data_IF_935894686897
#
_entry.id   IF_935894686897
#
_cell.length_a   1.000
_cell.length_b   1.000
_cell.length_c   1.000
_cell.angle_alpha   90.00
_cell.angle_beta   90.00
_cell.angle_gamma   90.00
#
_symmetry.space_group_name_H-M   'P 1'
#
loop_
_entity.id
_entity.type
_entity.pdbx_description
1 polymer ?
#
# COMPACT_ATOMS: atom_id res chain seq x y z
N UNK A 1 -42.19 38.18 19.50
CA UNK A 1 -40.81 39.08 19.84
C UNK A 1 -40.92 39.74 18.82
N UNK A 2 -41.40 41.29 18.88
CA UNK A 2 -42.14 42.39 17.88
C UNK A 2 -40.40 43.45 17.51
N UNK A 3 -40.22 43.27 16.14
CA UNK A 3 -39.42 43.64 15.44
C UNK A 3 -39.13 44.82 15.76
N UNK A 4 -37.67 44.54 16.23
CA UNK A 4 -37.04 46.36 16.78
C UNK A 4 -37.15 47.81 15.98
N UNK A 5 -37.10 48.39 16.55
CA UNK A 5 -38.35 49.97 16.24
C UNK A 5 -37.15 50.36 14.90
N UNK A 6 -38.04 50.46 13.60
CA UNK A 6 -37.25 50.72 12.55
C UNK A 6 -36.48 52.58 12.89
N UNK A 7 -35.38 52.48 12.72
CA UNK A 7 -34.68 54.35 12.80
C UNK A 7 -35.13 55.23 11.88
N UNK A 8 -36.24 55.47 12.00
CA UNK A 8 -36.47 56.62 11.10
C UNK A 8 -35.66 57.67 10.92
N UNK A 9 -35.10 58.37 9.54
CA UNK A 9 -34.44 59.01 9.18
C UNK A 9 -32.85 59.09 8.62
N UNK A 10 -32.22 57.68 8.53
CA UNK A 10 -31.16 57.41 8.39
C UNK A 10 -31.20 56.93 7.07
N UNK A 11 -30.02 57.49 6.19
CA UNK A 11 -29.98 56.56 4.90
C UNK A 11 -28.92 55.65 5.01
N UNK A 12 -28.64 54.30 4.21
CA UNK A 12 -27.76 53.57 4.32
C UNK A 12 -27.01 53.85 3.48
N UNK A 13 -25.68 53.40 4.64
CA UNK A 13 -24.45 54.11 3.43
C UNK A 13 -23.31 52.39 3.42
N UNK A 14 -23.35 52.19 2.07
CA UNK A 14 -21.85 51.27 1.90
C UNK A 14 -20.67 51.55 2.24
N UNK A 15 -20.26 51.15 3.09
CA UNK A 15 -18.39 51.21 3.54
C UNK A 15 -17.83 50.29 3.44
N UNK A 16 -16.56 50.34 2.29
CA UNK A 16 -15.50 48.80 2.45
C UNK A 16 -14.21 49.32 3.84
N UNK A 17 -14.64 48.57 3.68
CA UNK A 17 -13.01 48.29 4.98
C UNK A 17 -12.66 47.39 5.27
N UNK A 18 -10.96 48.17 5.12
CA UNK A 18 -10.08 47.00 4.59
C UNK A 18 -8.77 47.04 6.15
N UNK A 19 -8.42 46.01 6.43
CA UNK A 19 -7.26 45.84 7.06
C UNK A 19 -6.28 46.60 6.67
N UNK A 20 -5.40 47.92 7.11
CA UNK A 20 -4.21 48.32 7.15
C UNK A 20 -2.89 47.80 7.86
N UNK A 21 -3.12 46.56 8.81
CA UNK A 21 -1.95 46.01 9.52
C UNK A 21 -1.73 45.08 8.62
N UNK A 22 0.06 45.04 8.22
CA UNK A 22 0.78 44.37 7.38
C UNK A 22 1.34 43.08 8.59
N UNK A 23 0.93 43.32 9.73
CA UNK A 23 0.95 41.99 10.55
C UNK A 23 -0.06 41.39 10.81
N UNK A 24 -0.15 39.85 10.41
CA UNK A 24 -2.12 39.48 10.46
C UNK A 24 -1.65 38.46 12.27
N UNK A 25 -1.35 39.01 12.98
CA UNK A 25 -1.66 38.88 14.28
C UNK A 25 -2.88 39.19 15.11
N UNK A 26 -3.83 38.53 15.64
CA UNK A 26 -4.93 38.93 16.42
C UNK A 26 -5.29 40.25 17.26
N UNK A 27 -3.89 40.41 17.66
CA UNK A 27 -4.11 41.51 19.17
C UNK A 27 -3.56 42.94 18.21
N UNK A 28 -3.03 43.14 17.67
CA UNK A 28 -3.04 44.68 16.30
C UNK A 28 -3.67 44.93 15.26
N UNK A 29 -5.06 44.70 15.27
CA UNK A 29 -5.55 44.70 14.07
C UNK A 29 -6.19 46.35 14.13
N UNK A 30 -5.52 47.24 13.25
CA UNK A 30 -5.91 48.42 12.88
C UNK A 30 -6.58 48.50 11.70
N UNK A 31 -8.12 49.32 11.68
CA UNK A 31 -9.39 49.09 10.72
C UNK A 31 -9.24 50.73 10.53
N UNK A 32 -9.77 51.13 9.16
CA UNK A 32 -10.05 51.91 8.66
C UNK A 32 -11.46 51.92 7.75
N UNK A 33 -12.40 52.86 8.47
CA UNK A 33 -12.31 53.88 9.27
C UNK A 33 -12.13 52.99 10.62
N UNK A 34 -11.63 53.59 11.98
CA UNK A 34 -12.00 53.12 12.96
C UNK A 34 -13.53 52.60 14.04
N UNK A 35 -14.33 53.73 13.52
CA UNK A 35 -15.36 53.11 14.07
C UNK A 35 -16.22 53.57 12.72
N UNK A 36 -17.20 52.63 12.89
CA UNK A 36 -18.81 52.33 12.50
C UNK A 36 -20.22 52.44 12.93
N UNK A 37 -20.74 53.77 13.36
CA UNK A 37 -21.90 54.08 14.16
C UNK A 37 -23.06 52.78 13.95
N UNK A 38 -23.40 52.54 13.15
CA UNK A 38 -24.84 51.35 12.74
C UNK A 38 -23.65 50.36 11.77
N UNK A 39 -24.03 49.33 11.52
CA UNK A 39 -23.77 47.79 10.97
C UNK A 39 -24.85 47.11 10.45
N UNK A 40 -25.12 47.30 9.36
CA UNK A 40 -26.47 46.10 8.80
C UNK A 40 -25.17 45.01 7.96
N UNK A 41 -25.68 43.82 9.07
CA UNK A 41 -24.62 42.78 8.68
C UNK A 41 -25.74 41.53 6.89
N UNK A 42 -25.45 42.12 6.09
CA UNK A 42 -25.97 41.24 5.10
C UNK A 42 -24.79 40.00 4.77
N UNK A 43 -25.22 38.61 5.57
CA UNK A 43 -23.97 37.80 5.52
C UNK A 43 -24.11 36.86 4.27
N UNK A 44 -22.91 37.51 3.17
CA UNK A 44 -22.11 36.82 2.29
C UNK A 44 -21.94 35.39 2.52
N UNK A 45 -22.70 34.66 2.43
CA UNK A 45 -22.54 33.18 2.34
C UNK A 45 -20.92 32.84 1.11
N UNK A 46 -19.38 33.28 1.36
CA UNK A 46 -18.35 32.97 0.70
C UNK A 46 -18.04 31.65 1.04
N UNK A 47 -17.92 30.70 0.17
CA UNK A 47 -17.35 29.43 0.30
C UNK A 47 -15.64 29.69 -0.24
N UNK A 48 -15.21 29.78 1.11
CA UNK A 48 -13.40 29.65 1.20
C UNK A 48 -13.13 28.09 1.14
N UNK A 49 -12.28 27.50 -0.19
CA UNK A 49 -11.63 26.55 0.04
C UNK A 49 -10.44 26.89 0.66
N UNK A 50 -10.34 26.30 2.05
CA UNK A 50 -8.94 26.71 3.03
C UNK A 50 -7.87 25.37 2.40
N UNK A 51 -6.93 25.42 1.36
CA UNK A 51 -5.73 24.40 1.22
C UNK A 51 -4.84 24.48 2.50
N UNK A 52 -4.30 23.35 2.97
CA UNK A 52 -3.84 23.50 4.44
C UNK A 52 -2.13 23.20 3.41
N UNK A 53 -0.84 24.01 3.30
CA UNK A 53 0.38 24.02 2.73
C UNK A 53 1.47 23.79 4.15
N UNK A 54 2.06 22.45 3.61
CA UNK A 54 3.35 23.04 4.73
C UNK A 54 4.90 23.55 3.77
N UNK A 55 5.52 23.86 4.44
CA UNK A 55 6.68 24.37 4.12
C UNK A 55 7.99 23.56 4.42
N UNK A 56 8.12 23.13 3.04
CA UNK A 56 9.29 22.19 2.72
C UNK A 56 10.57 22.57 2.46
N UNK A 57 11.94 21.92 2.27
CA UNK A 57 13.40 22.62 1.78
C UNK A 57 13.13 23.05 0.27
N UNK A 58 12.38 22.54 -0.77
CA UNK A 58 12.78 23.57 -1.87
C UNK A 58 11.24 24.01 -2.41
N UNK A 59 10.19 25.13 -1.47
CA UNK A 59 9.43 25.27 -1.41
C UNK A 59 8.10 25.09 -0.75
N UNK A 60 6.60 25.18 -1.10
CA UNK A 60 5.25 24.45 -0.56
C UNK A 60 4.85 23.81 -0.89
N UNK A 61 4.41 22.78 0.19
CA UNK A 61 3.74 21.34 -0.51
C UNK A 61 2.82 20.94 -0.21
N UNK A 62 1.58 20.14 -0.68
CA UNK A 62 0.02 20.24 -0.41
C UNK A 62 0.23 19.38 0.48
N UNK A 63 -0.54 19.67 2.09
CA UNK A 63 -1.16 18.71 3.01
C UNK A 63 -2.06 17.79 2.36
N UNK A 64 -2.06 16.58 2.38
CA UNK A 64 -3.32 15.39 2.04
C UNK A 64 -4.28 14.71 3.45
N UNK A 65 -4.55 14.60 3.37
CA UNK A 65 -5.56 13.51 4.42
C UNK A 65 -5.61 12.48 4.25
N UNK A 66 -5.24 11.00 5.07
CA UNK A 66 -5.41 10.05 4.17
C UNK A 66 -6.60 9.33 5.41
N UNK A 67 -6.82 8.20 4.76
CA UNK A 67 -8.52 7.38 5.15
C UNK A 67 -8.81 7.88 6.43
N UNK A 68 -7.91 7.61 7.30
CA UNK A 68 -8.09 7.17 8.75
C UNK A 68 -8.06 8.73 9.46
N UNK A 69 -8.10 9.80 8.77
CA UNK A 69 -8.03 11.14 8.90
C UNK A 69 -7.06 12.20 9.71
N UNK A 70 -5.73 10.91 9.51
CA UNK A 70 -4.59 11.35 10.15
C UNK A 70 -3.94 12.78 8.69
N UNK A 71 -3.21 13.65 9.12
CA UNK A 71 -2.57 15.10 8.16
C UNK A 71 -1.44 14.95 8.33
N UNK A 72 -1.04 13.90 6.91
CA UNK A 72 0.25 13.98 6.62
C UNK A 72 0.87 14.96 5.65
N UNK A 73 1.74 15.81 6.41
CA UNK A 73 2.67 16.56 5.31
C UNK A 73 3.96 15.25 5.28
N UNK A 74 3.56 14.59 4.22
CA UNK A 74 5.04 13.77 3.65
C UNK A 74 6.06 14.77 2.86
N UNK A 75 6.73 15.50 3.44
CA UNK A 75 8.16 15.39 3.14
C UNK A 75 8.72 14.32 2.16
N UNK A 76 9.27 14.19 1.41
CA UNK A 76 9.54 12.88 1.59
C UNK A 76 10.74 12.87 2.71
N UNK A 77 10.97 11.85 3.37
CA UNK A 77 11.19 11.73 4.92
C UNK A 77 13.01 12.23 4.23
N UNK A 78 13.22 13.35 5.04
CA UNK A 78 14.45 14.19 4.80
C UNK A 78 16.08 13.33 4.45
N UNK A 79 15.63 11.66 4.87
CA UNK A 79 16.57 11.04 4.49
C UNK A 79 16.75 10.38 3.26
N UNK A 80 15.73 10.22 2.32
CA UNK A 80 15.64 10.06 1.04
C UNK A 80 15.27 10.68 0.35
N UNK A 81 15.88 10.12 -1.15
CA UNK A 81 15.44 11.40 -2.50
C UNK A 81 14.38 10.75 -3.32
N UNK A 82 14.44 9.48 -3.11
CA UNK A 82 13.46 8.96 -3.96
C UNK A 82 12.81 7.30 -3.80
N UNK A 83 11.92 6.88 -4.33
CA UNK A 83 11.03 5.71 -4.35
C UNK A 83 10.83 4.85 -5.66
N UNK A 84 10.49 3.61 -5.79
CA UNK A 84 9.98 2.64 -6.61
C UNK A 84 9.36 1.97 -6.29
N UNK A 85 8.15 1.43 -7.19
CA UNK A 85 7.07 1.49 -6.28
C UNK A 85 6.97 -0.25 -7.70
N UNK A 86 6.59 -1.58 -7.06
CA UNK A 86 6.05 -2.91 -7.77
C UNK A 86 5.31 -3.41 -7.04
N UNK A 87 4.42 -3.76 -8.07
CA UNK A 87 3.39 -4.51 -7.53
C UNK A 87 2.83 -5.62 -7.87
N UNK A 88 2.56 -6.43 -7.74
CA UNK A 88 2.25 -8.31 -8.38
C UNK A 88 1.10 -8.66 -7.58
N UNK A 89 0.27 -9.01 -8.75
CA UNK A 89 -0.85 -9.67 -8.28
C UNK A 89 -0.70 -11.03 -8.43
N UNK A 90 -0.76 -11.73 -7.84
CA UNK A 90 -0.51 -13.50 -8.13
C UNK A 90 -1.75 -14.34 -9.19
N UNK A 91 -1.54 -15.02 -9.57
CA UNK A 91 -2.08 -16.29 -10.41
C UNK A 91 -2.10 -17.87 -10.45
N UNK A 92 -3.24 -18.40 -10.00
CA UNK A 92 -2.83 -19.91 -10.21
C UNK A 92 -2.16 -19.80 -12.19
N UNK A 93 -1.24 -21.09 -11.39
CA UNK A 93 -1.01 -22.26 -12.80
C UNK A 93 -2.05 -23.26 -13.20
N UNK A 94 -2.45 -23.45 -11.99
CA UNK A 94 -2.93 -24.86 -12.21
C UNK A 94 -3.97 -24.97 -10.88
N UNK A 95 -5.02 -25.02 -11.77
CA UNK A 95 -6.49 -25.72 -11.19
C UNK A 95 -6.90 -26.68 -10.99
N UNK A 96 -6.60 -28.11 -10.18
CA UNK A 96 -7.56 -29.16 -10.34
C UNK A 96 -7.61 -29.72 -8.77
N UNK A 97 -7.68 -31.51 -9.27
CA UNK A 97 -8.31 -31.50 -8.07
C UNK A 97 -7.17 -33.32 -8.38
N UNK A 98 -6.71 -33.48 -7.54
CA UNK A 98 -5.40 -35.00 -6.88
C UNK A 98 -6.18 -36.24 -6.78
N UNK A 99 -5.55 -37.22 -7.43
CA UNK A 99 -6.34 -38.56 -7.77
C UNK A 99 -5.59 -39.29 -7.05
N UNK A 100 -4.81 -38.96 -6.65
CA UNK A 100 -3.31 -40.31 -5.39
C UNK A 100 -3.21 -39.74 -3.73
N UNK A 101 -2.99 -41.02 -3.05
CA UNK A 101 -2.95 -40.33 -1.97
C UNK A 101 -1.36 -41.07 -1.35
N UNK A 102 -0.29 -40.79 -1.98
CA UNK A 102 1.04 -41.21 -1.69
C UNK A 102 1.53 -39.92 -0.91
N UNK A 103 2.02 -40.21 0.09
CA UNK A 103 2.32 -39.29 1.13
C UNK A 103 3.59 -38.17 0.65
N UNK A 104 3.54 -37.09 0.83
CA UNK A 104 4.19 -36.33 0.88
C UNK A 104 4.43 -35.48 -0.95
N UNK A 105 3.27 -36.36 -1.58
CA UNK A 105 2.99 -36.04 -3.21
C UNK A 105 1.77 -35.45 -3.38
N UNK A 106 1.99 -34.96 -4.68
CA UNK A 106 0.46 -34.44 -5.32
C UNK A 106 0.78 -35.36 -6.91
N UNK A 107 -0.27 -35.96 -6.92
CA UNK A 107 -0.65 -36.95 -7.51
C UNK A 107 -2.01 -36.61 -8.92
N UNK A 108 -1.62 -36.24 -9.89
CA UNK A 108 -2.88 -35.99 -11.25
C UNK A 108 -2.70 -36.76 -12.14
N UNK A 109 -3.63 -37.64 -12.70
CA UNK A 109 -3.20 -38.31 -13.61
C UNK A 109 -3.94 -36.93 -15.14
N UNK A 110 -4.95 -36.28 -14.58
CA UNK A 110 -5.26 -35.17 -15.25
C UNK A 110 -4.49 -34.16 -15.82
N UNK A 111 -3.55 -33.61 -15.07
CA UNK A 111 -2.64 -32.72 -15.76
C UNK A 111 -1.22 -32.89 -15.58
N UNK A 112 -0.68 -32.50 -16.80
CA UNK A 112 0.89 -32.48 -17.22
C UNK A 112 1.83 -31.25 -16.59
N UNK A 113 2.31 -31.71 -15.57
CA UNK A 113 2.82 -31.08 -14.74
C UNK A 113 4.46 -30.10 -15.63
N UNK A 114 4.85 -31.03 -16.52
CA UNK A 114 6.27 -30.52 -17.02
C UNK A 114 5.64 -30.28 -18.11
N UNK A 115 4.81 -30.01 -18.82
CA UNK A 115 3.69 -29.25 -19.55
C UNK A 115 3.74 -27.73 -19.46
N UNK A 116 2.91 -27.60 -18.16
CA UNK A 116 2.57 -26.60 -17.43
C UNK A 116 3.85 -25.80 -16.45
N UNK A 117 5.41 -26.19 -17.17
CA UNK A 117 6.16 -25.64 -16.56
C UNK A 117 6.29 -25.74 -15.12
N UNK A 118 5.73 -26.22 -14.32
CA UNK A 118 6.46 -26.17 -13.00
C UNK A 118 7.36 -26.45 -12.40
N UNK A 119 7.30 -25.85 -11.24
CA UNK A 119 8.73 -25.86 -10.88
C UNK A 119 9.41 -25.68 -9.56
N UNK A 120 10.17 -26.65 -9.18
CA UNK A 120 10.55 -26.90 -7.58
C UNK A 120 10.64 -24.94 -7.12
N UNK A 121 9.86 -24.52 -5.86
CA UNK A 121 9.62 -23.92 -4.79
C UNK A 121 8.60 -23.37 -5.22
N UNK A 122 7.35 -23.73 -6.57
CA UNK A 122 6.31 -23.33 -7.05
C UNK A 122 5.30 -23.92 -5.45
N UNK A 123 4.43 -23.21 -4.92
CA UNK A 123 3.02 -23.24 -3.85
C UNK A 123 2.32 -24.07 -4.53
N UNK A 124 1.72 -25.41 -3.93
CA UNK A 124 0.87 -25.96 -3.76
C UNK A 124 -0.14 -25.85 -2.79
N UNK A 125 -1.58 -24.88 -3.07
CA UNK A 125 -2.41 -24.69 -2.21
C UNK A 125 -3.51 -25.41 -2.05
N UNK A 126 -3.65 -26.34 -0.89
CA UNK A 126 -4.85 -27.41 -1.00
C UNK A 126 -5.63 -26.29 -0.59
N UNK A 127 -6.90 -26.96 -1.24
CA UNK A 127 -8.28 -25.37 -1.10
C UNK A 127 -9.63 -26.25 -0.42
N UNK A 128 -9.20 -27.50 0.05
CA UNK A 128 -10.06 -28.27 0.69
C UNK A 128 -9.58 -27.91 2.23
N UNK A 129 -8.09 -28.19 2.63
CA UNK A 129 -7.61 -28.30 4.17
C UNK A 129 -7.56 -26.73 4.46
N UNK A 130 -7.14 -26.52 3.33
CA UNK A 130 -6.58 -24.96 3.59
C UNK A 130 -5.25 -24.85 4.04
N UNK A 131 -4.32 -25.58 3.75
CA UNK A 131 -2.91 -26.38 4.11
C UNK A 131 -1.99 -26.10 2.94
N UNK A 132 -0.45 -25.86 2.58
CA UNK A 132 0.12 -25.32 1.74
C UNK A 132 1.34 -26.74 2.01
N UNK A 133 2.06 -26.84 0.99
CA UNK A 133 3.38 -26.85 0.38
C UNK A 133 4.13 -26.39 -0.67
N UNK A 134 5.34 -26.98 -0.52
CA UNK A 134 6.03 -26.23 -1.79
C UNK A 134 6.87 -27.38 -2.69
N UNK A 135 6.53 -27.36 -3.67
CA UNK A 135 7.69 -28.43 -4.29
C UNK A 135 8.95 -28.51 -4.48
N UNK A 136 9.13 -29.78 -4.36
CA UNK A 136 10.82 -29.97 -3.78
C UNK A 136 10.95 -30.50 -5.06
N UNK A 137 10.19 -31.52 -5.63
CA UNK A 137 10.76 -32.38 -6.69
C UNK A 137 9.81 -32.01 -7.98
N UNK A 138 10.17 -32.48 -9.18
CA UNK A 138 8.67 -32.77 -10.30
C UNK A 138 9.61 -34.38 -10.52
N UNK A 139 8.60 -35.27 -9.99
CA UNK A 139 8.66 -37.02 -10.48
C UNK A 139 9.00 -37.51 -11.77
N UNK A 140 7.43 -37.17 -12.49
CA UNK A 140 7.41 -37.36 -13.69
C UNK A 140 6.28 -36.88 -14.28
N UNK A 141 5.50 -36.44 -15.12
CA UNK A 141 4.36 -35.65 -15.54
C UNK A 141 3.02 -35.38 -14.56
N UNK A 142 3.41 -36.02 -13.91
CA UNK A 142 1.69 -36.26 -13.51
C UNK A 142 1.88 -36.26 -11.47
N UNK A 143 3.12 -36.03 -11.57
CA UNK A 143 3.54 -36.40 -9.95
C UNK A 143 4.70 -35.20 -9.46
N UNK A 144 4.15 -34.85 -8.43
CA UNK A 144 5.54 -33.35 -7.59
C UNK A 144 5.64 -33.81 -5.86
N UNK A 145 6.61 -34.29 -5.72
CA UNK A 145 7.45 -34.04 -4.68
C UNK A 145 6.86 -32.69 -4.00
N UNK A 146 6.59 -32.84 -2.80
CA UNK A 146 6.15 -31.52 -1.55
C UNK A 146 7.12 -31.64 -0.92
N UNK A 147 7.20 -30.49 0.03
CA UNK A 147 7.72 -30.70 1.47
C UNK A 147 7.40 -30.91 3.04
N UNK A 148 5.96 -30.78 2.90
CA UNK A 148 4.65 -31.37 3.77
C UNK A 148 3.59 -32.10 2.85
N UNK A 149 3.17 -33.60 3.82
CA UNK A 149 1.88 -33.94 3.22
C UNK A 149 0.79 -33.51 3.25
N UNK A 150 -0.22 -33.10 2.34
CA UNK A 150 -0.80 -32.00 2.50
C UNK A 150 -1.86 -32.70 1.76
N UNK A 151 -1.79 -33.99 0.81
CA UNK A 151 -2.79 -34.12 -0.06
C UNK A 151 -3.32 -35.24 0.09
N UNK A 152 -4.98 -35.77 0.17
CA UNK A 152 -5.14 -36.77 0.07
C UNK A 152 -6.39 -37.20 -0.98
N UNK A 153 -6.53 -37.82 -1.95
CA UNK A 153 -7.12 -38.09 -3.33
C UNK A 153 -8.48 -37.41 -3.31
N UNK A 154 -8.80 -36.98 -4.17
CA UNK A 154 -10.27 -36.22 -4.30
C UNK A 154 -10.45 -34.67 -4.34
N UNK A 155 -9.20 -33.89 -3.56
CA UNK A 155 -9.05 -32.58 -2.98
C UNK A 155 -8.62 -31.67 -3.98
N UNK A 156 -8.97 -30.73 -3.85
CA UNK A 156 -8.87 -29.42 -4.76
C UNK A 156 -7.20 -28.62 -4.88
N UNK A 157 -7.29 -28.53 -5.23
CA UNK A 157 -5.84 -27.91 -5.13
C UNK A 157 -5.35 -26.58 -6.34
N UNK A 158 -4.47 -25.39 -5.97
CA UNK A 158 -4.01 -24.51 -6.85
C UNK A 158 -2.51 -24.43 -6.71
N UNK A 159 -1.59 -24.53 -7.85
CA UNK A 159 -0.12 -23.98 -7.65
C UNK A 159 -0.12 -23.08 -8.42
N UNK A 160 0.83 -22.16 -7.69
CA UNK A 160 0.98 -20.72 -7.69
C UNK A 160 2.92 -20.36 -7.68
N UNK A 161 3.23 -19.87 -8.64
CA UNK A 161 4.59 -19.23 -8.89
C UNK A 161 4.90 -18.27 -7.93
N UNK A 162 6.28 -18.08 -7.05
CA UNK A 162 6.64 -17.13 -6.41
C UNK A 162 7.16 -16.09 -7.75
N UNK A 163 7.35 -15.04 -6.91
CA UNK A 163 7.70 -13.69 -7.63
C UNK A 163 9.07 -13.03 -7.18
N UNK A 164 9.56 -12.65 -8.21
CA UNK A 164 11.35 -12.06 -7.83
C UNK A 164 10.87 -10.83 -7.91
N UNK A 165 10.95 -9.66 -7.01
CA UNK A 165 11.02 -7.82 -7.55
C UNK A 165 12.89 -8.16 -7.71
N UNK A 166 12.60 -6.94 -8.48
CA UNK A 166 13.84 -6.57 -8.73
C UNK A 166 13.97 -4.60 -8.73
N UNK A 167 14.44 -4.01 -8.11
CA UNK A 167 14.53 -3.22 -8.18
C UNK A 167 15.45 -2.40 -9.09
N UNK A 168 15.24 -0.96 -9.71
CA UNK A 168 16.20 -0.77 -10.73
C UNK A 168 17.62 -0.62 -10.01
N UNK A 169 17.61 -0.20 -8.48
CA UNK A 169 18.83 0.38 -7.98
C UNK A 169 18.28 -0.48 -6.56
N UNK A 170 19.83 -0.38 -6.08
CA UNK A 170 19.80 -0.54 -4.37
C UNK A 170 18.86 0.11 -3.09
N UNK A 171 17.88 -0.26 -3.05
CA UNK A 171 17.04 0.20 -1.81
C UNK A 171 17.56 0.46 -0.76
N UNK A 172 17.63 1.64 0.28
CA UNK A 172 18.44 1.69 1.77
C UNK A 172 16.79 1.26 2.68
N UNK A 173 15.91 1.57 2.27
CA UNK A 173 14.37 0.92 2.98
C UNK A 173 13.62 0.31 2.26
N UNK A 174 12.54 -0.58 2.40
CA UNK A 174 11.79 -1.11 1.78
C UNK A 174 10.37 -1.33 2.58
N UNK A 175 9.37 -1.03 2.29
CA UNK A 175 7.94 -1.39 2.58
C UNK A 175 7.90 -2.63 1.96
N UNK A 176 7.09 -3.46 2.58
CA UNK A 176 5.96 -4.84 1.98
C UNK A 176 4.63 -4.24 2.28
N UNK A 177 4.01 -4.73 1.38
CA UNK A 177 2.47 -4.68 2.01
C UNK A 177 2.26 -6.44 1.20
N UNK A 178 1.13 -6.67 1.94
CA UNK A 178 0.48 -7.79 1.32
C UNK A 178 -1.40 -7.90 1.67
N UNK A 179 -1.64 -8.41 0.27
CA UNK A 179 -2.98 -8.37 0.73
C UNK A 179 -3.73 -9.78 0.01
N UNK A 180 -5.01 -9.89 0.60
CA UNK A 180 -5.97 -11.13 0.54
C UNK A 180 -5.63 -12.17 0.81
N UNK A 181 -3.74 -12.36 1.39
CA UNK A 181 -3.38 -13.63 1.91
C UNK A 181 -2.09 -14.06 2.12
N UNK A 182 -1.60 -14.90 2.69
CA UNK A 182 0.06 -15.06 3.25
C UNK A 182 0.88 -14.88 2.40
N UNK A 183 1.93 -14.05 2.55
CA UNK A 183 3.35 -14.01 1.43
C UNK A 183 4.28 -14.27 2.64
N UNK A 184 5.73 -15.57 2.33
CA UNK A 184 6.57 -15.46 2.84
C UNK A 184 7.49 -14.44 1.85
N UNK A 185 8.00 -13.42 2.39
CA UNK A 185 9.22 -12.70 1.56
C UNK A 185 10.37 -13.43 2.10
N UNK A 186 11.49 -13.27 1.11
CA UNK A 186 12.89 -13.23 1.19
C UNK A 186 13.89 -11.93 0.58
N UNK A 187 14.70 -11.16 1.51
CA UNK A 187 15.36 -10.43 0.74
C UNK A 187 16.90 -11.00 0.62
N UNK A 188 17.28 -9.95 -0.64
CA UNK A 188 18.62 -9.74 -1.10
C UNK A 188 19.36 -9.18 -0.66
N UNK A 189 20.22 -9.33 0.08
CA UNK A 189 21.65 -8.07 0.19
C UNK A 189 22.70 -7.29 -1.27
N UNK A 190 21.97 -6.77 -1.74
CA UNK A 190 22.62 -5.94 -2.53
C UNK A 190 23.58 -6.53 -3.83
N UNK A 191 22.85 -7.94 -4.33
CA UNK A 191 23.10 -8.81 -4.89
C UNK A 191 24.62 -9.53 -5.02
N UNK A 192 24.62 -9.63 -3.94
CA UNK A 192 26.08 -10.24 -3.12
C UNK A 192 25.69 -11.48 -2.58
N UNK A 193 24.84 -11.53 -1.70
CA UNK A 193 24.16 -12.47 -0.92
C UNK A 193 23.08 -13.04 -1.66
N UNK A 194 22.73 -14.59 -1.31
CA UNK A 194 21.57 -15.01 -1.44
C UNK A 194 20.77 -14.31 -0.90
N UNK A 195 19.26 -14.87 -0.95
CA UNK A 195 18.03 -15.14 -0.32
C UNK A 195 18.40 -15.08 1.17
N UNK A 196 18.32 -13.78 2.47
CA UNK A 196 18.09 -14.43 3.54
C UNK A 196 17.00 -15.15 4.05
N UNK A 197 16.71 -15.29 5.12
CA UNK A 197 15.54 -16.36 5.86
C UNK A 197 14.05 -15.36 5.56
N UNK A 198 13.18 -16.17 5.61
CA UNK A 198 11.94 -15.90 5.34
C UNK A 198 10.84 -14.68 6.07
N UNK A 199 10.88 -14.02 6.13
CA UNK A 199 9.67 -13.12 6.64
C UNK A 199 8.24 -13.32 6.41
N UNK A 200 7.76 -13.67 7.17
CA UNK A 200 6.02 -13.96 7.06
C UNK A 200 5.42 -13.08 7.27
N UNK A 201 4.45 -12.95 6.27
CA UNK A 201 3.72 -12.00 6.58
C UNK A 201 2.09 -11.91 5.67
N UNK A 202 1.34 -11.58 7.13
CA UNK A 202 -0.24 -12.23 6.75
C UNK A 202 -0.73 -11.24 5.73
N UNK A 203 -1.88 -11.39 5.92
CA UNK A 203 -3.20 -10.97 4.51
C UNK A 203 -3.25 -9.23 5.51
N UNK A 204 -3.09 -8.74 4.14
CA UNK A 204 -3.49 -6.87 4.76
C UNK A 204 -2.55 -6.25 5.57
N UNK A 205 -1.43 -7.34 5.50
CA UNK A 205 -0.71 -6.20 6.66
C UNK A 205 0.66 -5.36 5.74
N UNK A 206 1.32 -4.49 6.55
CA UNK A 206 2.60 -3.23 6.32
C UNK A 206 3.41 -3.87 7.32
N UNK A 207 5.08 -4.00 6.79
CA UNK A 207 6.25 -4.18 7.40
C UNK A 207 7.22 -3.14 6.35
N UNK A 208 7.68 -2.58 7.63
CA UNK A 208 9.29 -1.46 6.97
C UNK A 208 10.50 -1.93 7.71
N UNK A 209 11.27 -2.03 6.72
CA UNK A 209 12.56 -2.43 6.92
C UNK A 209 13.80 -1.41 6.48
N UNK A 210 14.74 -0.92 7.34
CA UNK A 210 16.07 -0.48 6.69
C UNK A 210 16.76 -1.43 6.84
N UNK A 211 16.87 -1.87 5.13
CA UNK A 211 17.81 -2.91 4.74
C UNK A 211 17.99 -2.81 3.15
N UNK A 212 19.53 -2.85 3.23
CA UNK A 212 19.88 -2.89 1.75
C UNK A 212 19.19 -3.94 0.67
N UNK A 213 18.32 -3.61 0.17
CA UNK A 213 18.07 -4.40 -0.77
C UNK A 213 18.23 -4.40 -2.31
N UNK A 214 18.36 -4.97 -3.27
CA UNK A 214 18.17 -5.01 -4.62
C UNK A 214 17.37 -6.06 -5.19
N UNK A 215 16.61 -7.10 -4.86
CA UNK A 215 15.49 -8.50 -5.26
C UNK A 215 15.20 -8.51 -3.67
N UNK A 216 13.74 -9.12 -3.94
CA UNK A 216 12.74 -9.78 -3.20
C UNK A 216 11.90 -10.77 -3.64
N UNK A 217 11.83 -11.89 -3.35
CA UNK A 217 11.23 -13.48 -3.30
C UNK A 217 9.85 -12.94 -2.73
N UNK A 218 8.66 -12.94 -3.34
CA UNK A 218 7.57 -13.04 -2.97
C UNK A 218 6.74 -14.62 -2.72
N UNK A 219 6.58 -15.55 -1.98
CA UNK A 219 5.86 -16.59 -2.06
C UNK A 219 4.77 -16.71 -1.53
N UNK A 220 3.68 -16.53 -2.17
CA UNK A 220 2.43 -16.59 -1.71
C UNK A 220 2.65 -17.91 -0.85
N UNK A 221 1.99 -18.17 0.03
CA UNK A 221 1.69 -19.82 1.45
C UNK A 221 -0.17 -19.75 1.38
N UNK A 222 -0.82 -18.89 0.95
CA UNK A 222 -2.32 -18.75 1.09
C UNK A 222 -2.67 -18.32 -0.57
N UNK A 223 -4.12 -19.15 -0.81
CA UNK A 223 -4.48 -19.24 -2.20
C UNK A 223 -6.06 -18.54 -1.94
N UNK A 224 -6.58 -17.68 -2.65
CA UNK A 224 -8.31 -18.12 -2.70
C UNK A 224 -8.26 -17.71 -3.72
N UNK A 225 -8.84 -18.35 -4.61
CA UNK A 225 -9.49 -18.18 -6.45
C UNK A 225 -10.53 -16.62 -6.65
N UNK A 226 -10.95 -16.65 -5.55
CA UNK A 226 -12.00 -14.92 -5.29
C UNK A 226 -11.13 -14.22 -5.54
N UNK A 227 -10.32 -13.92 -4.15
CA UNK A 227 -9.60 -12.44 -3.91
C UNK A 227 -8.27 -13.22 -4.08
N UNK A 228 -7.42 -12.63 -5.02
CA UNK A 228 -5.97 -13.00 -5.34
C UNK A 228 -5.50 -12.77 -4.68
N UNK A 229 -4.37 -13.22 -4.27
CA UNK A 229 -3.08 -12.52 -3.16
C UNK A 229 -2.22 -11.42 -3.88
N UNK A 230 -2.06 -10.69 -2.89
CA UNK A 230 -1.47 -9.40 -4.00
C UNK A 230 -0.10 -9.00 -2.99
N UNK A 231 0.90 -8.64 -3.94
CA UNK A 231 2.31 -7.87 -3.17
C UNK A 231 2.79 -6.50 -3.88
N UNK A 232 2.71 -5.51 -2.88
CA UNK A 232 3.25 -4.21 -3.50
C UNK A 232 4.29 -3.74 -2.77
N UNK A 233 5.98 -3.57 -2.87
CA UNK A 233 6.60 -2.96 -2.54
C UNK A 233 7.24 -1.84 -3.04
N UNK A 234 7.68 -0.84 -1.72
CA UNK A 234 8.27 0.51 -1.60
C UNK A 234 9.52 0.18 -1.20
N UNK A 235 10.13 0.33 -2.54
CA UNK A 235 11.60 0.36 -1.98
C UNK A 235 12.18 1.91 -2.21
N UNK A 236 13.22 2.47 -1.04
CA UNK A 236 13.55 3.98 -0.68
C UNK A 236 14.87 4.00 -1.18
N UNK A 237 15.67 5.28 -1.73
CA UNK A 237 17.12 5.03 -1.89
C UNK A 237 17.50 6.78 -2.14
N UNK A 238 18.55 7.19 -1.97
CA UNK A 238 19.16 8.33 -1.87
C UNK A 238 20.07 8.51 -3.66
N UNK A 239 19.95 9.30 -4.21
CA UNK A 239 20.50 9.76 -5.11
C UNK A 239 21.72 10.11 -5.27
N UNK A 240 23.09 9.45 -5.69
CA UNK A 240 24.07 9.93 -5.46
C UNK A 240 24.54 11.09 -6.11
N UNK A 241 24.93 11.81 -5.31
CA UNK A 241 25.33 12.97 -5.69
C UNK A 241 26.22 13.46 -6.85
#
# INVERSE_FOLDING_TARGET
>A
MTNPPEVKGVTPKRIFQKIESERLFEVDLDFEPSYVPWIYLENVIQRVLARMVGQGPFGPVTVKCTKDGSLAVVSRGGAFDAYERLDKSFSSIVDSTTDGTTADKLVDSAVDFVTLDIAVGDSVCNRTDKTTALVTAIDDLNTLSLDADIMITGETYSIIRPYEFEFSQQMSRIDLFTYNGLIDYQLTRDNIQPYGDKIELFEDSFYSLDFFCLKAKATPTTWDTTSHTKSKLMGWYRLDE
#
